data_IF_912892312571
#
_entry.id   IF_912892312571
#
_cell.length_a   1.000
_cell.length_b   1.000
_cell.length_c   1.000
_cell.angle_alpha   90.00
_cell.angle_beta   90.00
_cell.angle_gamma   90.00
#
_symmetry.space_group_name_H-M   'P 1'
#
loop_
_entity.id
_entity.type
_entity.pdbx_description
1 polymer ?
#
# COMPACT_ATOMS: atom_id res chain seq x y z
N UNK A 1 43.25 -4.39 52.15
CA UNK A 1 42.64 -4.76 50.94
C UNK A 1 44.15 -5.18 50.26
N UNK A 2 43.95 -7.05 50.13
CA UNK A 2 45.20 -7.12 49.71
C UNK A 2 45.13 -7.83 48.08
N UNK A 3 45.99 -7.39 47.50
CA UNK A 3 46.40 -8.81 46.06
C UNK A 3 45.27 -8.97 45.01
N UNK A 4 46.21 -8.56 43.77
CA UNK A 4 46.99 -9.20 43.09
C UNK A 4 46.17 -10.17 42.14
N UNK A 5 45.82 -10.00 40.62
CA UNK A 5 46.60 -10.48 39.54
C UNK A 5 45.74 -10.34 38.46
N UNK A 6 45.86 -10.07 37.12
CA UNK A 6 46.65 -10.09 36.07
C UNK A 6 46.57 -8.64 35.45
N UNK A 7 47.63 -7.76 34.95
CA UNK A 7 48.43 -7.76 33.64
C UNK A 7 47.97 -7.60 32.78
N UNK A 8 48.32 -7.22 31.31
CA UNK A 8 49.04 -6.75 30.85
C UNK A 8 48.84 -6.06 29.47
N UNK A 9 49.11 -4.07 29.10
CA UNK A 9 50.05 -3.73 28.46
C UNK A 9 49.89 -3.65 27.32
N UNK A 10 49.45 -2.87 26.54
CA UNK A 10 50.11 -1.56 25.85
C UNK A 10 51.26 -1.69 24.79
N UNK A 11 51.19 -0.98 23.62
CA UNK A 11 51.91 -0.08 22.95
C UNK A 11 51.23 -0.60 21.20
N UNK A 12 51.70 0.77 20.60
CA UNK A 12 52.03 0.98 19.65
C UNK A 12 50.96 0.43 18.13
N UNK A 13 50.56 2.01 17.18
CA UNK A 13 49.97 2.46 16.04
C UNK A 13 51.45 1.43 15.01
N UNK A 14 50.71 0.97 14.19
CA UNK A 14 51.64 0.62 12.85
C UNK A 14 50.58 0.72 11.65
N UNK A 15 50.77 1.74 10.57
CA UNK A 15 50.43 2.17 9.40
C UNK A 15 50.38 0.80 8.46
N UNK A 16 49.28 -0.01 8.17
CA UNK A 16 49.57 -0.60 6.99
C UNK A 16 47.66 -1.70 7.09
N UNK A 17 46.61 -0.44 7.27
CA UNK A 17 45.44 -0.90 6.87
C UNK A 17 44.57 0.16 6.27
N UNK A 18 44.57 0.57 5.04
CA UNK A 18 43.64 1.29 4.84
C UNK A 18 42.81 0.96 3.88
N UNK A 19 42.07 0.45 3.63
CA UNK A 19 40.83 -0.30 2.38
C UNK A 19 39.85 -0.64 3.29
N UNK A 20 38.69 -0.16 3.34
CA UNK A 20 37.28 -0.70 3.03
C UNK A 20 36.83 -1.38 4.11
N UNK A 21 35.87 -1.07 5.06
CA UNK A 21 34.53 -2.17 4.94
C UNK A 21 33.66 -0.71 5.67
N UNK A 22 32.36 0.00 4.73
CA UNK A 22 31.18 -0.21 5.41
C UNK A 22 31.01 0.23 6.98
N UNK A 23 31.19 1.32 7.77
CA UNK A 23 30.94 1.60 8.91
C UNK A 23 30.11 2.37 9.23
N UNK A 24 28.89 2.74 8.08
CA UNK A 24 27.70 3.26 8.17
C UNK A 24 26.80 2.71 8.01
N UNK A 25 26.60 0.79 7.90
CA UNK A 25 25.50 0.39 7.48
C UNK A 25 25.35 -0.52 9.35
N UNK A 26 24.36 -0.89 9.56
CA UNK A 26 24.49 -1.83 10.47
C UNK A 26 25.11 -2.27 11.74
N UNK A 27 25.26 -1.48 12.82
CA UNK A 27 26.20 -1.18 14.52
C UNK A 27 25.43 0.01 15.43
N UNK A 28 24.09 0.75 14.62
CA UNK A 28 23.54 1.36 16.08
C UNK A 28 22.72 0.13 17.12
N UNK A 29 23.28 -0.87 17.37
CA UNK A 29 22.34 -1.77 18.33
C UNK A 29 22.16 -1.28 19.77
N UNK A 30 20.59 -1.40 19.51
CA UNK A 30 20.04 -1.03 21.25
C UNK A 30 19.42 0.11 21.63
N UNK A 31 18.66 0.95 20.86
CA UNK A 31 17.62 1.94 21.58
C UNK A 31 16.11 2.39 20.70
N UNK A 32 15.49 1.72 19.99
CA UNK A 32 14.16 1.80 19.67
C UNK A 32 13.03 0.32 19.24
N UNK A 33 13.28 -0.61 20.56
CA UNK A 33 12.14 -1.14 20.54
C UNK A 33 10.81 0.14 21.50
N UNK A 34 10.35 0.89 20.18
CA UNK A 34 9.05 1.82 20.03
C UNK A 34 8.46 1.55 18.75
N UNK A 35 7.14 0.00 19.56
CA UNK A 35 6.76 -0.33 17.84
C UNK A 35 6.47 0.95 17.61
N UNK A 36 7.29 1.41 16.38
CA UNK A 36 6.45 2.39 15.70
C UNK A 36 4.87 2.12 15.10
N UNK A 37 4.39 2.85 15.06
CA UNK A 37 2.92 2.83 14.28
C UNK A 37 3.40 2.30 13.24
N UNK A 38 2.56 1.30 12.42
CA UNK A 38 2.26 0.92 11.36
C UNK A 38 2.38 1.72 10.10
N UNK A 39 0.91 2.48 10.83
CA UNK A 39 0.85 3.58 10.08
C UNK A 39 2.06 4.91 9.88
N UNK A 40 2.40 5.25 10.53
CA UNK A 40 3.77 5.87 10.45
C UNK A 40 4.67 5.43 9.84
N UNK A 41 5.10 4.12 10.01
CA UNK A 41 5.84 3.77 9.30
C UNK A 41 5.47 3.53 7.90
N UNK A 42 4.23 2.43 7.31
CA UNK A 42 4.05 3.31 5.81
C UNK A 42 4.16 4.53 5.31
N UNK A 43 4.17 5.59 5.74
CA UNK A 43 3.56 6.48 5.19
C UNK A 43 5.31 7.22 5.01
N UNK A 44 6.10 6.69 5.78
CA UNK A 44 7.23 7.50 5.46
C UNK A 44 8.19 6.64 4.95
N UNK A 45 7.56 5.11 4.59
CA UNK A 45 8.75 4.09 3.43
C UNK A 45 7.48 4.05 2.29
N UNK A 46 6.33 4.19 2.20
CA UNK A 46 5.67 3.65 1.21
C UNK A 46 5.37 2.08 1.01
N UNK A 47 5.90 1.31 1.60
CA UNK A 47 6.25 0.19 1.42
C UNK A 47 5.57 -0.48 2.67
N UNK A 48 4.37 -1.30 2.45
CA UNK A 48 3.98 -2.51 3.52
C UNK A 48 2.62 -3.64 2.97
N UNK A 49 3.62 -4.11 2.22
CA UNK A 49 3.33 -5.60 1.41
C UNK A 49 3.14 -6.45 2.92
N UNK A 50 1.92 -7.05 2.68
CA UNK A 50 1.28 -7.90 3.44
C UNK A 50 1.18 -7.62 5.01
N UNK A 51 1.36 -6.39 5.54
CA UNK A 51 0.64 -5.54 6.73
C UNK A 51 -0.56 -5.45 7.08
N UNK A 52 -0.39 -4.67 8.44
CA UNK A 52 -2.17 -5.00 8.49
C UNK A 52 -2.24 -3.63 8.85
N UNK A 53 -2.58 -2.48 8.26
CA UNK A 53 -3.21 -1.37 8.53
C UNK A 53 -4.86 -0.96 8.44
N UNK A 54 -5.32 -2.22 8.53
CA UNK A 54 -6.68 -1.98 9.15
C UNK A 54 -7.37 -1.37 9.74
N UNK A 55 -8.25 -0.13 9.72
CA UNK A 55 -9.25 0.73 9.95
C UNK A 55 -8.22 1.83 10.15
N UNK A 56 -7.17 2.51 9.54
CA UNK A 56 -6.03 3.26 10.02
C UNK A 56 -6.92 4.87 8.80
N UNK A 57 -6.15 5.60 9.63
CA UNK A 57 -6.45 6.83 9.01
C UNK A 57 -5.73 7.67 7.73
N UNK A 58 -6.15 7.34 6.44
CA UNK A 58 -5.13 7.62 5.13
C UNK A 58 -5.90 9.22 4.74
N UNK A 59 -6.81 9.61 4.76
CA UNK A 59 -7.74 10.89 4.35
C UNK A 59 -6.96 11.38 3.80
N UNK A 60 -6.97 11.86 2.29
CA UNK A 60 -6.43 12.63 1.81
C UNK A 60 -4.41 12.64 1.91
N UNK A 61 -4.05 11.45 1.99
CA UNK A 61 -2.79 11.20 1.77
C UNK A 61 -2.33 10.72 0.66
N UNK A 62 -0.91 11.32 0.48
CA UNK A 62 -0.57 11.19 -0.81
C UNK A 62 0.77 9.58 -1.16
N UNK A 63 -0.57 8.44 -1.18
CA UNK A 63 0.32 7.31 -1.51
C UNK A 63 -0.01 6.79 -2.81
N UNK A 64 0.86 8.04 -3.70
CA UNK A 64 0.97 7.49 -5.20
C UNK A 64 2.65 6.13 -4.86
N UNK A 65 2.13 5.47 -6.08
CA UNK A 65 3.20 4.56 -6.46
C UNK A 65 3.43 3.28 -4.88
N UNK A 66 2.70 3.86 -3.98
CA UNK A 66 2.82 2.93 -2.34
C UNK A 66 3.06 1.30 -2.93
N UNK A 67 3.55 0.58 -2.01
CA UNK A 67 3.76 -0.76 -2.32
C UNK A 67 2.98 -1.37 -1.24
N UNK A 68 1.60 -1.81 -1.72
CA UNK A 68 0.21 -2.52 -0.48
C UNK A 68 0.17 -3.65 -1.32
N UNK A 69 1.00 -4.72 -1.64
CA UNK A 69 0.30 -6.09 -2.02
C UNK A 69 0.11 -6.67 -0.94
N UNK A 70 -1.16 -7.22 -1.27
CA UNK A 70 -1.72 -8.27 -0.31
C UNK A 70 -1.79 -7.92 1.20
N UNK A 71 -1.33 -5.93 1.67
CA UNK A 71 -1.87 -5.41 2.74
C UNK A 71 -3.39 -5.61 2.88
N UNK A 72 -3.42 -5.55 4.75
CA UNK A 72 -5.06 -5.42 4.91
C UNK A 72 -4.61 -3.54 5.17
N UNK A 73 -6.39 -3.47 4.57
CA UNK A 73 -6.89 -1.35 4.18
C UNK A 73 -7.68 -2.17 5.01
N UNK A 74 -8.95 -3.42 5.27
CA UNK A 74 -10.28 -3.19 5.73
C UNK A 74 -10.64 -1.94 6.17
N UNK A 75 -11.62 -1.39 6.33
CA UNK A 75 -12.57 -0.76 7.26
C UNK A 75 -11.65 0.46 7.19
N UNK A 76 -10.55 1.07 6.33
CA UNK A 76 -9.60 2.31 6.64
C UNK A 76 -10.27 3.53 5.94
N UNK A 77 -9.73 4.53 6.22
CA UNK A 77 -10.19 5.63 5.34
C UNK A 77 -9.16 6.37 4.52
N UNK A 78 -9.52 5.77 3.53
CA UNK A 78 -8.34 6.44 2.76
C UNK A 78 -9.12 7.53 1.71
N UNK A 79 -10.41 8.06 2.01
CA UNK A 79 -11.18 8.93 1.34
C UNK A 79 -10.04 10.13 0.81
N UNK A 80 -10.20 10.88 -0.24
CA UNK A 80 -9.54 11.85 -1.14
C UNK A 80 -8.16 11.08 -1.05
N UNK A 81 -7.47 10.43 -0.88
CA UNK A 81 -6.13 10.09 -1.17
C UNK A 81 -5.67 9.59 -2.29
N UNK A 82 -4.13 10.10 -2.53
CA UNK A 82 -3.80 10.02 -4.02
C UNK A 82 -3.37 8.32 -3.92
N UNK A 83 -3.33 7.23 -5.01
CA UNK A 83 -3.34 6.11 -4.65
C UNK A 83 -3.09 5.60 -6.06
N UNK A 84 -2.54 6.99 -7.11
CA UNK A 84 -2.27 6.14 -8.27
C UNK A 84 -1.10 5.65 -8.55
N UNK A 85 -1.35 4.82 -9.34
CA UNK A 85 -0.23 3.67 -9.68
C UNK A 85 0.52 3.13 -8.71
N UNK A 86 -0.39 2.44 -7.32
CA UNK A 86 0.15 2.18 -6.66
C UNK A 86 -0.14 0.51 -6.67
N UNK A 87 0.84 0.10 -5.70
CA UNK A 87 0.49 -1.67 -6.32
C UNK A 87 0.16 -2.33 -4.97
N UNK A 88 -1.29 -3.02 -5.69
CA UNK A 88 -2.43 -3.39 -4.61
C UNK A 88 -3.00 -4.14 -5.03
N UNK A 89 -2.23 -5.01 -5.51
CA UNK A 89 -2.64 -6.14 -5.79
C UNK A 89 -2.87 -7.54 -4.69
N UNK A 90 -3.88 -8.50 -4.97
CA UNK A 90 -4.33 -8.55 -3.43
C UNK A 90 -4.97 -8.30 -2.33
N UNK A 91 -4.74 -7.38 -2.13
CA UNK A 91 -4.95 -6.39 -1.03
C UNK A 91 -6.43 -6.16 -0.81
N UNK A 92 -6.84 -6.53 0.85
CA UNK A 92 -7.76 -6.43 1.00
C UNK A 92 -8.27 -5.20 1.48
N UNK A 93 -9.25 -4.39 0.81
CA UNK A 93 -9.77 -2.86 0.78
C UNK A 93 -11.35 -3.45 1.26
N UNK A 94 -12.02 -4.52 1.93
CA UNK A 94 -13.14 -4.62 1.77
C UNK A 94 -13.74 -3.51 3.24
N UNK A 95 -14.63 -3.15 2.93
CA UNK A 95 -15.72 -1.90 3.75
C UNK A 95 -14.83 -0.82 3.93
N UNK A 96 -13.76 -0.62 3.09
CA UNK A 96 -12.54 1.08 3.29
C UNK A 96 -13.69 2.35 2.82
N UNK A 97 -13.50 3.02 3.20
CA UNK A 97 -13.69 4.19 2.53
C UNK A 97 -12.71 5.12 1.52
N UNK A 98 -13.00 4.97 0.45
CA UNK A 98 -12.32 5.31 -0.76
C UNK A 98 -12.64 6.53 -1.33
N UNK A 99 -13.75 7.28 -1.05
CA UNK A 99 -14.60 7.99 -1.51
C UNK A 99 -13.85 9.55 -2.21
N UNK A 100 -13.99 10.05 -3.49
CA UNK A 100 -12.94 10.94 -3.84
C UNK A 100 -11.39 10.32 -3.97
N UNK A 101 -10.93 9.47 -3.84
CA UNK A 101 -9.63 8.73 -4.16
C UNK A 101 -9.46 8.87 -5.75
N UNK A 102 -7.70 8.99 -5.76
CA UNK A 102 -7.18 9.21 -7.15
C UNK A 102 -6.45 7.63 -7.08
N UNK A 103 -6.74 6.74 -7.68
CA UNK A 103 -6.53 5.14 -7.87
C UNK A 103 -5.88 4.96 -9.98
N UNK A 104 -5.94 6.45 -10.37
CA UNK A 104 -5.53 5.58 -11.78
C UNK A 104 -4.34 4.68 -12.14
N UNK A 105 -4.72 4.32 -13.18
CA UNK A 105 -3.42 2.56 -13.42
C UNK A 105 -2.65 2.18 -12.09
N UNK A 106 -3.72 2.41 -10.66
CA UNK A 106 -3.27 1.59 -9.85
C UNK A 106 -3.29 -0.07 -10.08
N UNK A 107 -2.68 -1.07 -9.79
CA UNK A 107 -2.54 -2.22 -9.69
C UNK A 107 -3.13 -3.22 -8.55
N UNK A 108 -4.62 -3.66 -8.93
CA UNK A 108 -5.37 -4.05 -8.08
C UNK A 108 -6.28 -5.58 -8.61
N UNK A 109 -4.97 -6.27 -9.35
CA UNK A 109 -5.66 -7.78 -9.73
C UNK A 109 -5.86 -8.18 -8.36
N UNK A 110 -7.20 -9.46 -8.12
CA UNK A 110 -7.43 -10.01 -6.94
C UNK A 110 -7.34 -9.41 -5.93
N UNK A 111 -7.58 -7.90 -5.84
CA UNK A 111 -7.70 -6.99 -4.41
C UNK A 111 -9.80 -7.03 -3.88
N UNK A 112 -9.75 -7.23 -2.75
CA UNK A 112 -11.04 -7.33 -2.16
C UNK A 112 -11.63 -5.75 -1.67
N UNK A 113 -12.19 -5.44 -2.64
CA UNK A 113 -13.15 -4.30 -2.14
C UNK A 113 -14.36 -4.20 -1.94
N UNK A 114 -14.99 -5.50 -1.35
CA UNK A 114 -16.42 -5.83 -1.57
C UNK A 114 -16.71 -4.72 -0.30
N UNK A 115 -18.08 -4.32 -0.39
CA UNK A 115 -18.62 -2.99 0.45
C UNK A 115 -17.94 -2.03 0.68
N UNK A 116 -17.07 -1.56 -0.37
CA UNK A 116 -16.24 -0.52 -0.13
C UNK A 116 -17.00 0.54 -0.84
N UNK A 117 -16.84 1.76 -0.09
CA UNK A 117 -17.01 3.02 -0.98
C UNK A 117 -16.02 4.11 -1.47
N UNK A 118 -16.42 3.84 -3.15
CA UNK A 118 -15.38 4.09 -4.09
C UNK A 118 -16.34 4.83 -4.54
N UNK A 119 -17.21 5.85 -3.86
CA UNK A 119 -18.01 7.54 -5.06
C UNK A 119 -17.07 8.43 -5.13
N UNK A 120 -17.58 8.62 -6.91
CA UNK A 120 -16.44 9.65 -7.12
C UNK A 120 -14.99 9.53 -6.84
N UNK A 121 -14.72 8.42 -7.03
CA UNK A 121 -13.18 7.75 -7.31
C UNK A 121 -12.58 8.19 -8.64
N UNK A 122 -11.19 8.57 -9.00
CA UNK A 122 -10.76 8.10 -10.36
C UNK A 122 -10.12 7.05 -10.56
N UNK A 123 -10.36 5.85 -11.09
CA UNK A 123 -10.04 4.69 -11.59
C UNK A 123 -9.94 4.75 -12.84
N UNK A 124 -9.33 5.78 -13.77
CA UNK A 124 -8.93 5.61 -14.87
C UNK A 124 -7.92 4.46 -15.07
N UNK A 125 -7.77 3.56 -16.10
CA UNK A 125 -7.12 2.59 -16.48
C UNK A 125 -6.50 2.34 -15.29
N UNK A 126 -7.46 1.59 -14.52
CA UNK A 126 -6.89 0.78 -13.37
C UNK A 126 -6.69 -0.79 -13.95
N UNK A 127 -6.13 -1.57 -13.00
CA UNK A 127 -6.29 -3.14 -13.14
C UNK A 127 -6.73 -3.74 -11.87
N UNK A 128 -8.18 -3.84 -12.22
CA UNK A 128 -9.23 -4.46 -11.70
C UNK A 128 -9.43 -6.04 -11.82
N UNK A 129 -8.48 -6.76 -12.61
CA UNK A 129 -8.68 -7.87 -12.92
C UNK A 129 -9.21 -9.11 -11.84
N UNK A 130 -10.01 -9.37 -11.93
CA UNK A 130 -10.38 -10.79 -11.10
C UNK A 130 -10.87 -9.86 -9.55
N UNK A 131 -11.05 -8.86 -9.46
CA UNK A 131 -11.35 -7.89 -8.52
C UNK A 131 -12.59 -8.70 -7.64
N UNK A 132 -12.55 -8.05 -6.43
CA UNK A 132 -14.12 -8.49 -6.09
C UNK A 132 -14.54 -6.85 -5.46
N UNK A 133 -15.86 -6.44 -6.32
CA UNK A 133 -16.37 -5.20 -6.09
C UNK A 133 -17.61 -5.38 -5.83
N UNK A 134 -18.34 -6.93 -4.97
CA UNK A 134 -19.39 -7.44 -4.27
C UNK A 134 -19.86 -5.83 -3.53
N UNK A 135 -21.43 -5.86 -3.69
CA UNK A 135 -22.11 -4.30 -2.82
C UNK A 135 -20.87 -3.09 -2.71
N UNK A 136 -19.80 -3.09 -4.00
CA UNK A 136 -19.06 -1.86 -3.83
C UNK A 136 -20.34 -0.38 -4.41
N UNK A 137 -19.76 1.01 -3.90
CA UNK A 137 -19.84 1.87 -4.12
C UNK A 137 -19.71 2.25 -5.38
N UNK A 138 -19.76 2.37 -6.51
CA UNK A 138 -18.91 3.21 -7.55
C UNK A 138 -20.04 4.37 -8.22
N UNK A 139 -20.58 4.66 -7.54
CA UNK A 139 -21.27 5.77 -7.96
C UNK A 139 -20.44 7.51 -8.46
N UNK A 140 -20.95 7.72 -9.59
CA UNK A 140 -19.90 8.62 -10.39
C UNK A 140 -18.34 8.54 -10.28
N UNK A 141 -18.25 6.91 -9.95
CA UNK A 141 -16.72 6.67 -10.36
C UNK A 141 -16.29 6.63 -12.09
N UNK A 142 -15.10 7.30 -12.33
CA UNK A 142 -14.55 7.16 -13.30
C UNK A 142 -13.38 5.79 -13.80
N UNK A 143 -14.22 5.41 -14.30
CA UNK A 143 -13.82 3.62 -14.98
C UNK A 143 -13.02 3.38 -16.14
N UNK A 144 -13.13 4.54 -16.68
CA UNK A 144 -12.85 4.68 -18.23
C UNK A 144 -11.05 4.27 -18.21
N UNK A 145 -11.17 3.18 -19.47
CA UNK A 145 -9.98 2.18 -20.26
C UNK A 145 -9.81 1.04 -19.11
N UNK A 146 -10.61 1.23 -17.71
CA UNK A 146 -10.00 0.04 -16.34
C UNK A 146 -10.44 -1.07 -17.17
N UNK A 147 -9.03 -2.41 -16.49
CA UNK A 147 -9.53 -3.73 -16.66
C UNK A 147 -10.19 -4.59 -15.98
N UNK A 148 -11.49 -4.77 -15.71
CA UNK A 148 -12.51 -5.18 -14.95
C UNK A 148 -12.92 -6.82 -15.08
N UNK A 149 -12.15 -7.27 -16.19
CA UNK A 149 -12.07 -8.70 -16.62
C UNK A 149 -12.09 -9.75 -15.29
N UNK A 150 -13.15 -10.70 -15.46
CA UNK A 150 -13.71 -11.31 -14.37
C UNK A 150 -13.89 -11.05 -13.04
N UNK A 151 -13.96 -9.55 -12.82
CA UNK A 151 -14.30 -8.65 -11.57
C UNK A 151 -15.94 -9.50 -11.09
N UNK A 152 -15.93 -9.56 -9.97
CA UNK A 152 -17.31 -9.72 -9.11
C UNK A 152 -17.90 -8.44 -8.74
N UNK A 153 -19.48 -8.31 -9.69
CA UNK A 153 -19.81 -6.93 -9.41
C UNK A 153 -21.14 -6.97 -9.03
N UNK A 154 -21.58 -8.04 -8.13
CA UNK A 154 -22.92 -8.35 -7.61
C UNK A 154 -23.00 -7.22 -6.63
N UNK A 155 -24.49 -6.44 -6.93
CA UNK A 155 -24.89 -5.88 -6.26
C UNK A 155 -24.08 -4.13 -6.29
N UNK A 156 -22.95 -4.74 -7.24
CA UNK A 156 -22.32 -2.77 -6.93
C UNK A 156 -23.60 -1.81 -7.74
N UNK A 157 -22.99 -0.77 -7.10
CA UNK A 157 -24.23 0.63 -7.80
C UNK A 157 -22.85 1.38 -8.68
N UNK A 158 -23.19 1.08 -10.02
CA UNK A 158 -22.40 1.80 -11.11
C UNK A 158 -23.40 3.28 -11.42
N UNK A 159 -24.38 3.61 -10.94
CA UNK A 159 -24.94 5.01 -11.25
C UNK A 159 -24.08 6.26 -11.32
N UNK A 160 -24.22 7.13 -12.71
CA UNK A 160 -23.07 7.84 -13.18
C UNK A 160 -21.98 7.38 -13.16
N UNK A 161 -21.14 6.10 -13.08
CA UNK A 161 -19.95 5.74 -13.50
C UNK A 161 -19.54 5.62 -14.77
N UNK A 162 -18.73 6.17 -15.03
CA UNK A 162 -17.79 6.47 -16.70
C UNK A 162 -17.78 5.08 -16.96
N UNK A 163 -17.94 4.07 -17.88
CA UNK A 163 -17.58 2.87 -17.83
C UNK A 163 -16.59 2.61 -19.38
N UNK A 164 -16.43 3.95 -20.01
CA UNK A 164 -16.09 4.37 -21.69
C UNK A 164 -14.72 3.60 -21.53
N UNK A 165 -14.72 2.52 -22.67
CA UNK A 165 -13.22 1.73 -22.97
C UNK A 165 -13.12 0.78 -21.87
N UNK A 166 -13.84 0.31 -20.70
CA UNK A 166 -13.18 -0.55 -19.59
C UNK A 166 -13.62 -2.10 -20.48
N UNK A 167 -12.70 -2.90 -19.74
CA UNK A 167 -12.75 -4.16 -20.12
C UNK A 167 -13.61 -4.64 -19.28
N UNK A 168 -14.64 -4.96 -19.45
CA UNK A 168 -15.90 -5.78 -18.93
C UNK A 168 -15.70 -7.19 -18.05
N UNK A 169 -16.70 -7.55 -16.93
CA UNK A 169 -15.86 -8.56 -16.93
C UNK A 169 -16.42 -10.27 -17.44
N UNK A 170 -17.08 -9.51 -18.64
CA UNK A 170 -17.16 -10.55 -19.41
C UNK A 170 -16.28 -10.24 -20.83
N UNK A 171 -15.18 -9.66 -20.66
CA UNK A 171 -14.11 -9.40 -21.42
C UNK A 171 -14.80 -8.53 -22.28
N UNK A 172 -15.84 -8.21 -22.94
CA UNK A 172 -16.08 -7.45 -24.04
C UNK A 172 -15.67 -5.65 -23.23
N UNK A 173 -15.63 -5.14 -24.17
CA UNK A 173 -15.00 -3.09 -23.96
C UNK A 173 -16.14 -2.47 -24.10
N UNK A 174 -16.72 -2.00 -22.95
CA UNK A 174 -17.52 -1.00 -23.09
C UNK A 174 -17.76 0.24 -23.94
N UNK A 175 -18.63 0.51 -24.61
CA UNK A 175 -18.74 1.67 -25.37
C UNK A 175 -18.33 3.15 -24.47
#
# INVERSE_FOLDING_TARGET
MSNVFIYEKNRTMSHRVLTALMLTGCLTLLSACGKTDPREDFLKTRQCAECDLKGQDFNGQDLSGALLNKADLSGSDLSSANLSSALLDHANLSGSNLSGAVLEKAAMTGANLSGADLSGTSLQGAYLRTADLTNANLTDANLSEADLSAAKLDGAKLNGANLKGALMPDETVHP
#
